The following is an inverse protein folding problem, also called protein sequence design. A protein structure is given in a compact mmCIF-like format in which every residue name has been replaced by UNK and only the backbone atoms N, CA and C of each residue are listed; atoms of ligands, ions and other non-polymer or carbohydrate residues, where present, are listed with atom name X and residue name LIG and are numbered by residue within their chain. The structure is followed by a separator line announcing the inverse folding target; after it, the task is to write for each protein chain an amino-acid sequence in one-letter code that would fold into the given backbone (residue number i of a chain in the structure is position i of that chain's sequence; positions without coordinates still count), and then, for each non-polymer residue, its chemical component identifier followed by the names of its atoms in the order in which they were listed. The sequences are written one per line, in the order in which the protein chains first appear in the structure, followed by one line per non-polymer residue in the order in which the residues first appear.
data_IF_648812524373
#
_entry.id   IF_648812524373
#
_cell.length_a   1.000
_cell.length_b   1.000
_cell.length_c   1.000
_cell.angle_alpha   90.00
_cell.angle_beta   90.00
_cell.angle_gamma   90.00
#
_symmetry.space_group_name_H-M   'P 1'
#
loop_
_entity.id
_entity.type
_entity.pdbx_description
1 polymer ?
#
# COMPACT_ATOMS: atom_id res chain seq x y z
N UNK A 1 31.75 8.09 3.59
CA UNK A 1 30.09 8.06 3.38
C UNK A 1 29.43 6.94 2.47
N UNK A 2 28.85 6.35 2.63
CA UNK A 2 28.83 5.41 1.53
C UNK A 2 27.66 5.90 0.71
N UNK A 3 27.63 5.91 -1.17
CA UNK A 3 26.86 5.89 -1.52
C UNK A 3 26.11 5.26 -2.19
N UNK A 4 24.93 5.24 -1.25
CA UNK A 4 23.87 4.66 -1.71
C UNK A 4 23.33 4.87 -2.89
N UNK A 5 23.45 4.48 -3.87
CA UNK A 5 22.91 4.45 -5.46
C UNK A 5 21.69 4.85 -5.09
N UNK A 6 20.70 5.90 -5.89
CA UNK A 6 19.12 5.88 -5.43
C UNK A 6 18.58 4.96 -6.65
N UNK A 7 18.24 3.55 -5.72
CA UNK A 7 17.75 2.34 -6.50
C UNK A 7 16.56 3.00 -7.31
N UNK A 8 15.71 2.81 -8.17
CA UNK A 8 14.46 3.37 -8.07
C UNK A 8 13.73 1.96 -7.36
N UNK A 9 13.24 3.00 -6.34
CA UNK A 9 11.89 2.23 -5.83
C UNK A 9 10.75 1.71 -6.41
N UNK A 10 9.80 0.76 -6.06
CA UNK A 10 8.59 0.71 -6.83
C UNK A 10 7.68 1.66 -6.36
N UNK A 11 6.69 1.72 -6.97
CA UNK A 11 5.36 2.87 -6.72
C UNK A 11 4.83 1.84 -5.39
N UNK A 12 4.45 3.46 -4.59
CA UNK A 12 3.48 2.65 -3.68
C UNK A 12 2.24 3.43 -3.37
N UNK A 13 1.24 3.56 -3.33
CA UNK A 13 -0.18 3.87 -3.19
C UNK A 13 -0.37 3.50 -1.70
N UNK A 14 -0.82 4.80 -1.28
CA UNK A 14 -1.21 4.73 0.72
C UNK A 14 -2.49 5.09 0.39
N UNK A 15 -3.45 4.37 1.20
CA UNK A 15 -5.07 4.40 1.18
C UNK A 15 -4.71 4.43 2.98
N UNK A 16 -5.17 6.09 2.88
CA UNK A 16 -5.40 6.77 4.13
C UNK A 16 -6.57 7.18 4.61
N UNK A 17 -7.01 7.54 6.09
CA UNK A 17 -8.62 7.80 6.68
C UNK A 17 -9.13 7.40 7.81
N UNK A 18 -9.57 7.52 8.22
CA UNK A 18 -10.83 7.18 9.64
C UNK A 18 -10.94 5.82 9.72
N UNK A 19 -11.14 4.87 10.83
CA UNK A 19 -11.35 3.31 10.91
C UNK A 19 -12.35 3.25 10.04
N UNK A 20 -13.29 2.57 9.45
CA UNK A 20 -14.73 2.31 8.58
C UNK A 20 -15.08 3.47 7.41
N UNK A 21 -14.06 4.11 7.32
CA UNK A 21 -14.19 4.67 5.97
C UNK A 21 -14.14 3.70 4.28
N UNK A 22 -14.22 2.49 4.73
CA UNK A 22 -14.28 1.98 3.23
C UNK A 22 -13.13 1.70 2.34
N UNK A 23 -11.35 1.93 3.44
CA UNK A 23 -10.12 1.77 2.74
C UNK A 23 -10.36 0.34 2.30
N UNK A 24 -10.33 -0.72 3.18
CA UNK A 24 -10.02 -2.17 2.73
C UNK A 24 -11.14 -2.57 1.53
N UNK A 25 -12.22 -2.45 1.47
CA UNK A 25 -12.72 -1.92 0.31
C UNK A 25 -12.59 -1.78 -1.17
N UNK A 26 -11.53 -0.49 -0.75
CA UNK A 26 -11.36 0.51 -2.08
C UNK A 26 -10.01 -0.57 -2.87
N UNK A 27 -9.00 -1.02 -1.72
CA UNK A 27 -8.06 -1.67 -2.16
C UNK A 27 -8.02 -2.42 -2.13
N UNK A 28 -9.16 -3.52 -2.41
CA UNK A 28 -9.56 -4.92 -3.27
C UNK A 28 -9.52 -4.49 -4.52
N UNK A 29 -10.68 -3.29 -4.28
CA UNK A 29 -11.19 -2.89 -5.88
C UNK A 29 -10.05 -2.64 -6.54
N UNK A 30 -9.23 -1.97 -6.62
CA UNK A 30 -7.73 -1.21 -7.02
C UNK A 30 -6.85 -2.81 -7.32
N UNK A 31 -6.95 -3.58 -6.39
CA UNK A 31 -5.87 -4.51 -6.40
C UNK A 31 -6.31 -5.59 -8.18
N UNK A 32 -8.01 -5.70 -8.31
CA UNK A 32 -8.33 -6.15 -9.65
C UNK A 32 -8.27 -5.40 -11.03
N UNK A 33 -7.31 -3.80 -10.25
CA UNK A 33 -7.36 -3.46 -11.87
C UNK A 33 -5.72 -2.55 -11.86
N UNK A 34 -5.16 -2.99 -11.02
CA UNK A 34 -3.71 -2.23 -10.99
C UNK A 34 -2.74 -3.56 -10.62
N UNK A 35 -2.13 -3.80 -11.46
CA UNK A 35 -0.96 -4.97 -10.70
C UNK A 35 0.14 -4.51 -9.97
N UNK A 36 -0.61 -4.60 -8.60
CA UNK A 36 -0.41 -3.97 -7.19
C UNK A 36 -0.51 -5.01 -6.15
N UNK A 37 0.31 -5.18 -4.93
CA UNK A 37 0.00 -6.28 -4.17
C UNK A 37 -0.65 -5.15 -2.74
N UNK A 38 -1.11 -5.84 -2.08
CA UNK A 38 -2.10 -5.50 -0.59
C UNK A 38 -1.25 -5.68 0.22
N UNK A 39 -0.70 -4.58 1.06
CA UNK A 39 0.36 -4.60 2.48
C UNK A 39 -0.64 -4.14 3.43
N UNK A 40 -1.04 -4.98 4.40
CA UNK A 40 -2.14 -4.15 5.69
C UNK A 40 -0.97 -3.66 6.43
N UNK A 41 -1.45 -2.60 7.12
CA UNK A 41 -0.17 -1.82 8.08
C UNK A 41 -1.02 -1.97 9.25
N UNK A 42 -1.83 -2.88 9.33
CA UNK A 42 -2.79 -2.45 10.41
C UNK A 42 -2.12 -4.28 11.02
N UNK A 43 -1.39 -4.34 12.52
CA UNK A 43 -1.21 -5.34 12.95
C UNK A 43 -1.84 -6.19 13.75
N UNK A 44 -3.09 -6.37 13.47
CA UNK A 44 -4.62 -6.36 14.18
C UNK A 44 -5.03 -7.53 13.37
N UNK A 45 -4.91 -7.92 12.06
CA UNK A 45 -5.05 -8.41 10.87
C UNK A 45 -4.32 -9.56 10.62
N UNK A 46 -4.43 -10.62 11.56
CA UNK A 46 -4.36 -12.35 11.47
C UNK A 46 -4.64 -12.43 9.95
#
# INVERSE_FOLDING_TARGET
MSDISKASLPKAIFLMGPTASGKTALAIELRKILPVELISVDSALI
#
